data_IF_810719422833
#
_entry.id   IF_810719422833
#
_cell.length_a   1.000
_cell.length_b   1.000
_cell.length_c   1.000
_cell.angle_alpha   90.00
_cell.angle_beta   90.00
_cell.angle_gamma   90.00
#
_symmetry.space_group_name_H-M   'P 1'
#
loop_
_entity.id
_entity.type
_entity.pdbx_description
1 polymer ?
#
# COMPACT_ATOMS: atom_id res chain seq x y z
N UNK A 1 26.52 9.28 25.81
CA UNK A 1 25.61 9.68 25.70
C UNK A 1 25.80 10.74 24.43
N UNK A 2 26.54 11.05 23.46
CA UNK A 2 26.39 12.05 22.51
C UNK A 2 26.60 10.64 21.55
N UNK A 3 26.95 9.97 21.73
CA UNK A 3 26.40 8.06 20.83
C UNK A 3 25.44 8.02 20.51
N UNK A 4 24.27 8.05 21.82
CA UNK A 4 23.35 7.80 22.02
C UNK A 4 22.21 8.39 21.37
N UNK A 5 22.39 9.87 21.14
CA UNK A 5 21.78 10.89 20.50
C UNK A 5 21.87 10.87 18.91
N UNK A 6 22.91 10.17 18.14
CA UNK A 6 23.23 9.97 17.43
C UNK A 6 22.31 8.76 16.59
N UNK A 7 22.15 7.79 17.90
CA UNK A 7 21.60 6.42 17.13
C UNK A 7 20.27 6.57 17.28
N UNK A 8 19.67 7.50 17.94
CA UNK A 8 18.14 8.30 18.31
C UNK A 8 17.75 8.95 16.71
N UNK A 9 18.71 9.67 16.29
CA UNK A 9 18.55 10.56 15.11
C UNK A 9 18.40 9.83 13.88
N UNK A 10 19.21 9.05 13.76
CA UNK A 10 19.45 8.17 13.06
C UNK A 10 17.91 6.76 12.64
N UNK A 11 17.12 6.78 13.63
CA UNK A 11 16.59 5.98 13.73
C UNK A 11 15.10 6.47 13.45
N UNK A 12 14.87 7.83 14.15
CA UNK A 12 13.60 8.61 13.72
C UNK A 12 14.24 9.07 12.47
N UNK A 13 14.81 9.07 11.52
CA UNK A 13 15.03 9.57 10.30
C UNK A 13 14.78 8.72 9.51
N UNK A 14 15.25 7.36 9.72
CA UNK A 14 14.70 6.37 9.23
C UNK A 14 12.86 5.94 9.51
N UNK A 15 12.32 6.47 10.36
CA UNK A 15 10.99 5.80 10.99
C UNK A 15 9.99 7.29 9.77
N UNK A 16 10.79 8.39 9.68
CA UNK A 16 10.03 9.43 8.76
C UNK A 16 10.34 9.17 7.01
N UNK A 17 11.28 8.64 6.86
CA UNK A 17 11.53 8.22 5.43
C UNK A 17 10.39 6.79 4.96
N UNK A 18 10.59 6.12 6.01
CA UNK A 18 9.57 4.73 5.81
C UNK A 18 8.20 5.06 5.86
N UNK A 19 7.74 6.02 6.89
CA UNK A 19 6.47 5.67 7.09
C UNK A 19 5.60 6.39 5.64
N UNK A 20 5.88 7.57 5.09
CA UNK A 20 5.81 8.25 3.65
C UNK A 20 5.86 7.17 2.75
N UNK A 21 6.78 6.62 2.48
CA UNK A 21 7.27 5.48 1.53
C UNK A 21 5.93 4.59 1.47
N UNK A 22 5.95 3.66 2.47
CA UNK A 22 4.73 2.66 3.24
C UNK A 22 3.34 3.50 3.05
N UNK A 23 3.25 4.31 3.10
CA UNK A 23 1.66 5.27 3.25
C UNK A 23 1.75 5.15 1.51
N UNK A 24 2.73 5.66 0.67
CA UNK A 24 2.52 5.95 -0.48
C UNK A 24 2.32 4.55 -1.70
N UNK A 25 2.43 3.43 -0.80
CA UNK A 25 2.76 2.01 -1.35
C UNK A 25 1.27 1.61 -0.73
N UNK A 26 0.86 1.85 0.36
CA UNK A 26 -0.39 1.13 0.68
C UNK A 26 -1.67 2.25 -0.21
N UNK A 27 -1.58 3.70 -0.19
CA UNK A 27 -2.62 4.48 -1.07
C UNK A 27 -2.08 4.14 -2.70
N UNK A 28 -1.23 3.36 -3.12
CA UNK A 28 -1.36 2.45 -4.73
C UNK A 28 -2.15 1.52 -4.64
N UNK A 29 -2.71 0.88 -3.89
CA UNK A 29 -3.34 -0.14 -3.20
C UNK A 29 -4.88 0.34 -2.84
N UNK A 30 -5.95 0.72 -3.93
CA UNK A 30 -7.28 1.27 -3.15
C UNK A 30 -7.21 0.18 -1.46
N UNK A 31 -7.67 0.90 -0.19
CA UNK A 31 -7.97 0.34 0.59
C UNK A 31 -8.98 -0.84 0.66
N UNK A 32 -8.22 -2.09 0.75
CA UNK A 32 -9.27 -2.69 0.40
C UNK A 32 -10.15 -3.38 1.63
N UNK A 33 -10.70 -3.03 1.77
CA UNK A 33 -12.30 -3.23 2.75
C UNK A 33 -12.78 -4.21 2.53
N UNK A 34 -12.45 -5.44 2.45
CA UNK A 34 -13.13 -6.71 2.41
C UNK A 34 -14.66 -7.04 1.59
N UNK A 35 -14.59 -6.37 0.07
CA UNK A 35 -15.77 -6.62 -0.22
C UNK A 35 -15.33 -6.72 -1.93
N UNK A 36 -14.92 -6.27 -3.04
CA UNK A 36 -14.61 -6.44 -4.12
C UNK A 36 -14.15 -4.70 -4.10
N UNK A 37 -12.81 -4.48 -5.23
CA UNK A 37 -12.20 -3.08 -5.55
C UNK A 37 -12.58 -3.05 -7.22
N UNK A 38 -13.16 -2.08 -7.28
CA UNK A 38 -12.90 -1.87 -9.05
C UNK A 38 -11.69 -0.96 -9.33
N UNK A 39 -10.51 -1.82 -10.10
CA UNK A 39 -9.24 -1.20 -10.53
C UNK A 39 -9.51 -0.77 -11.74
N UNK A 40 -8.01 0.19 -12.46
CA UNK A 40 -7.88 0.02 -13.76
C UNK A 40 -6.59 -0.91 -14.04
N UNK A 41 -7.06 -1.55 -15.22
CA UNK A 41 -5.77 -2.26 -15.77
C UNK A 41 -4.71 -1.56 -15.78
N UNK A 42 -3.59 -2.07 -16.89
CA UNK A 42 -2.28 -1.14 -17.14
C UNK A 42 -2.55 -0.87 -18.63
N UNK A 43 -3.89 -1.12 -19.32
CA UNK A 43 -4.53 -0.68 -20.48
C UNK A 43 -5.76 -0.07 -20.07
N UNK A 44 -6.19 0.67 -18.76
CA UNK A 44 -7.02 1.28 -18.72
C UNK A 44 -8.63 1.13 -18.28
N UNK A 45 -8.47 -0.58 -18.59
CA UNK A 45 -9.73 -1.02 -18.57
C UNK A 45 -10.31 -1.78 -17.18
N UNK A 46 -11.51 -1.50 -16.76
CA UNK A 46 -11.49 -1.90 -15.35
C UNK A 46 -11.64 -3.54 -15.05
N UNK A 47 -11.03 -3.83 -13.80
CA UNK A 47 -10.48 -5.02 -13.41
C UNK A 47 -11.41 -5.05 -12.09
N UNK A 48 -12.25 -6.11 -11.68
CA UNK A 48 -13.01 -6.55 -10.32
C UNK A 48 -11.52 -6.72 -9.78
N UNK A 49 -11.01 -6.79 -8.66
CA UNK A 49 -10.06 -7.71 -7.88
C UNK A 49 -10.93 -7.90 -6.32
N UNK A 50 -10.70 -8.80 -5.81
CA UNK A 50 -11.13 -9.37 -4.71
C UNK A 50 -10.28 -9.18 -3.45
N UNK A 51 -10.22 -8.93 -2.81
CA UNK A 51 -9.63 -8.70 -0.82
C UNK A 51 -9.52 -9.23 -0.09
N UNK A 52 -9.08 -10.13 0.34
CA UNK A 52 -8.96 -11.10 1.64
C UNK A 52 -7.69 -10.47 2.31
N UNK A 53 -8.34 -10.60 3.29
CA UNK A 53 -6.76 -9.69 4.67
C UNK A 53 -6.33 -8.22 4.17
N UNK A 54 -7.19 -7.69 3.65
CA UNK A 54 -6.04 -6.32 3.16
C UNK A 54 -5.73 -6.35 1.95
N UNK A 55 -5.15 -7.64 1.50
CA UNK A 55 -4.59 -7.45 -0.26
C UNK A 55 -5.21 -7.85 -0.65
N UNK A 56 -5.19 -7.64 -2.47
CA UNK A 56 -6.02 -8.09 -3.66
C UNK A 56 -4.71 -9.07 -4.22
N UNK A 57 -5.88 -9.88 -3.75
CA UNK A 57 -5.42 -11.89 -3.96
C UNK A 57 -6.09 -12.15 -5.56
N UNK A 58 -6.88 -11.78 -6.44
CA UNK A 58 -7.54 -12.15 -7.38
C UNK A 58 -7.96 -10.86 -7.92
N UNK A 59 -7.73 -10.23 -9.16
CA UNK A 59 -8.48 -10.05 -10.06
C UNK A 59 -9.23 -10.57 -11.36
N UNK A 60 -9.98 -10.09 -11.52
CA UNK A 60 -10.89 -11.06 -12.74
C UNK A 60 -11.59 -9.64 -13.85
N UNK A 61 -11.80 -9.63 -15.12
CA UNK A 61 -12.22 -9.17 -16.07
C UNK A 61 -13.62 -8.76 -15.47
N UNK A 62 -14.62 -7.86 -15.17
CA UNK A 62 -15.59 -7.73 -15.09
C UNK A 62 -16.52 -8.40 -15.87
N UNK A 63 -16.79 -9.46 -16.05
CA UNK A 63 -18.42 -10.08 -16.88
C UNK A 63 -19.30 -9.39 -17.25
N UNK A 64 -20.32 -9.57 -18.49
CA UNK A 64 -21.18 -8.61 -18.54
C UNK A 64 -22.96 -9.39 -17.48
#
# INVERSE_FOLDING_TARGET
>A
MKTLGWILAALLLVVIVLVPLVASRAQRWPDCRGRVVMLKNAHGEPIECVCVAGSLSTCVTPGP
#
